data_IF_864096611292
#
_entry.id   IF_864096611292
#
_cell.length_a   1.000
_cell.length_b   1.000
_cell.length_c   1.000
_cell.angle_alpha   90.00
_cell.angle_beta   90.00
_cell.angle_gamma   90.00
#
_symmetry.space_group_name_H-M   'P 1'
#
loop_
_entity.id
_entity.type
_entity.pdbx_description
1 polymer ?
#
# COMPACT_ATOMS: atom_id res chain seq x y z
N UNK A 1 -20.66 -41.49 48.68
CA UNK A 1 -19.41 -41.31 48.29
C UNK A 1 -19.15 -40.65 46.67
N UNK A 2 -19.59 -41.01 45.68
CA UNK A 2 -19.67 -41.15 44.26
C UNK A 2 -20.08 -39.63 44.26
N UNK A 3 -21.03 -39.46 44.62
CA UNK A 3 -21.67 -37.91 44.51
C UNK A 3 -21.14 -36.40 44.70
N UNK A 4 -20.26 -36.74 46.03
CA UNK A 4 -19.28 -35.56 46.17
C UNK A 4 -18.49 -35.58 44.89
N UNK A 5 -17.69 -36.43 44.54
CA UNK A 5 -16.54 -37.07 43.84
C UNK A 5 -16.79 -36.28 42.05
N UNK A 6 -18.24 -36.76 41.92
CA UNK A 6 -18.66 -36.01 40.77
C UNK A 6 -19.20 -34.52 40.82
N UNK A 7 -19.41 -34.10 42.07
CA UNK A 7 -19.91 -32.34 42.29
C UNK A 7 -18.61 -31.83 42.15
N UNK A 8 -17.09 -32.35 42.67
CA UNK A 8 -15.78 -31.78 42.65
C UNK A 8 -15.40 -31.57 41.85
N UNK A 9 -15.65 -33.04 40.58
CA UNK A 9 -15.05 -32.96 38.91
C UNK A 9 -15.54 -32.42 38.22
N UNK A 10 -17.07 -32.02 37.61
CA UNK A 10 -17.98 -30.96 37.49
C UNK A 10 -17.31 -29.47 37.64
N UNK A 11 -17.06 -29.11 38.93
CA UNK A 11 -17.03 -27.87 39.03
C UNK A 11 -15.59 -27.48 38.67
N UNK A 12 -14.68 -28.29 38.81
CA UNK A 12 -13.02 -28.50 37.77
C UNK A 12 -13.19 -28.30 36.82
N UNK A 13 -14.08 -28.83 35.55
CA UNK A 13 -14.30 -29.02 34.56
C UNK A 13 -14.97 -27.92 34.28
N UNK A 14 -15.81 -27.00 34.76
CA UNK A 14 -16.51 -25.75 34.36
C UNK A 14 -15.91 -24.91 34.36
N UNK A 15 -14.79 -24.81 35.66
CA UNK A 15 -13.64 -23.73 35.42
C UNK A 15 -13.05 -24.17 34.91
N UNK A 16 -12.43 -24.73 34.30
CA UNK A 16 -11.18 -25.30 33.23
C UNK A 16 -11.78 -24.81 31.73
N UNK A 17 -13.15 -24.64 31.44
CA UNK A 17 -13.59 -24.32 30.58
C UNK A 17 -13.96 -22.99 30.61
N UNK A 18 -14.30 -22.35 31.69
CA UNK A 18 -14.49 -20.93 31.76
C UNK A 18 -13.12 -20.37 30.96
N UNK A 19 -11.94 -20.67 31.80
CA UNK A 19 -10.70 -20.28 31.64
C UNK A 19 -10.11 -19.87 30.67
N UNK A 20 -10.74 -21.05 29.96
CA UNK A 20 -10.14 -21.28 28.39
C UNK A 20 -10.88 -20.58 27.47
N UNK A 21 -12.54 -20.41 27.88
CA UNK A 21 -13.69 -19.52 27.24
C UNK A 21 -12.72 -18.01 27.28
N UNK A 22 -12.39 -17.61 28.70
CA UNK A 22 -11.56 -16.45 29.08
C UNK A 22 -10.24 -16.06 27.88
N UNK A 23 -9.22 -16.88 28.00
CA UNK A 23 -8.53 -16.80 27.11
C UNK A 23 -8.55 -16.85 25.00
N UNK A 24 -9.46 -17.53 25.05
CA UNK A 24 -10.15 -17.17 23.60
C UNK A 24 -11.22 -16.51 23.52
N UNK A 25 -11.39 -15.68 24.06
CA UNK A 25 -12.17 -14.24 24.27
C UNK A 25 -11.30 -13.12 23.94
N UNK A 26 -9.87 -13.83 24.62
CA UNK A 26 -8.83 -12.07 25.16
C UNK A 26 -8.14 -11.77 23.55
N UNK A 27 -7.63 -13.60 23.00
CA UNK A 27 -6.81 -13.92 22.23
C UNK A 27 -7.43 -12.92 20.86
N UNK A 28 -9.04 -13.61 20.78
CA UNK A 28 -10.02 -12.54 19.56
C UNK A 28 -9.98 -11.21 19.92
N UNK A 29 -10.07 -10.53 21.21
CA UNK A 29 -9.63 -9.08 21.21
C UNK A 29 -8.77 -9.09 20.58
N UNK A 30 -7.14 -9.32 21.78
CA UNK A 30 -5.89 -9.00 21.36
C UNK A 30 -5.58 -9.01 19.74
N UNK A 31 -6.79 -10.14 18.83
CA UNK A 31 -6.46 -9.91 17.64
C UNK A 31 -6.87 -9.18 17.03
N UNK A 32 -8.21 -8.51 16.66
CA UNK A 32 -9.11 -7.53 16.14
C UNK A 32 -9.13 -6.45 16.56
N UNK A 33 -7.87 -6.29 17.42
CA UNK A 33 -7.96 -4.58 17.94
C UNK A 33 -6.93 -3.87 16.93
N UNK A 34 -7.22 -2.61 17.40
CA UNK A 34 -6.48 -1.61 16.02
C UNK A 34 -5.26 -1.58 16.47
N UNK A 35 -4.76 -1.60 17.59
CA UNK A 35 -3.41 -0.92 18.48
C UNK A 35 -2.54 -2.60 18.55
N UNK A 36 -3.43 -4.12 17.85
CA UNK A 36 -2.54 -5.19 17.95
C UNK A 36 -2.18 -5.01 16.29
N UNK A 37 -3.01 -4.78 15.46
CA UNK A 37 -3.38 -4.35 14.01
C UNK A 37 -2.25 -3.37 13.67
N UNK A 38 -2.19 -2.54 14.45
CA UNK A 38 -0.88 -1.08 14.26
C UNK A 38 0.83 -1.54 14.15
N UNK A 39 0.30 -2.05 15.27
CA UNK A 39 1.98 -2.97 16.17
C UNK A 39 2.19 -4.24 14.92
N UNK A 40 1.62 -5.31 14.42
CA UNK A 40 2.13 -6.18 13.69
C UNK A 40 2.32 -5.54 11.91
N UNK A 41 1.97 -4.15 11.55
CA UNK A 41 1.97 -3.81 10.45
C UNK A 41 3.92 -3.21 9.83
N UNK A 42 4.39 -3.79 9.47
CA UNK A 42 5.47 -3.03 8.64
C UNK A 42 5.58 -2.68 7.12
N UNK A 43 6.16 -1.89 6.80
CA UNK A 43 6.24 -1.22 5.41
C UNK A 43 7.06 -2.11 4.86
N UNK A 44 6.99 -2.26 3.57
CA UNK A 44 7.55 -3.38 2.48
C UNK A 44 8.49 -3.08 2.36
N UNK A 45 9.64 -3.24 2.43
CA UNK A 45 11.11 -2.87 1.65
C UNK A 45 11.00 -2.66 0.45
N UNK A 46 11.78 -1.44 -0.26
CA UNK A 46 11.85 -1.24 -0.99
C UNK A 46 12.07 -2.01 -3.07
N UNK A 47 13.40 -3.24 -2.16
CA UNK A 47 13.63 -3.39 -3.10
C UNK A 47 12.98 -5.33 -3.65
N UNK A 48 11.70 -5.10 -2.31
CA UNK A 48 10.70 -5.79 -2.62
C UNK A 48 9.82 -5.74 -3.23
N UNK A 49 9.44 -4.25 -3.85
CA UNK A 49 8.27 -3.69 -4.95
C UNK A 49 9.04 -3.56 -6.36
N UNK A 50 8.03 -3.64 -7.13
CA UNK A 50 8.46 -3.88 -8.62
C UNK A 50 7.25 -2.90 -9.69
N UNK A 51 7.72 -1.95 -10.03
CA UNK A 51 6.49 -1.93 -10.97
C UNK A 51 6.42 -2.52 -12.74
N UNK A 52 5.75 -3.21 -12.57
CA UNK A 52 5.73 -4.16 -13.86
C UNK A 52 5.07 -3.68 -14.79
N UNK A 53 4.29 -2.33 -15.05
CA UNK A 53 3.72 -1.88 -16.06
C UNK A 53 3.08 -0.39 -15.83
N UNK A 54 3.44 0.32 -17.11
CA UNK A 54 2.98 1.99 -16.93
C UNK A 54 2.12 2.01 -18.16
N UNK A 55 1.01 2.93 -17.90
CA UNK A 55 0.27 2.86 -19.32
C UNK A 55 -0.60 4.30 -19.37
N UNK A 56 -0.56 4.98 -20.49
CA UNK A 56 -1.50 6.14 -20.21
C UNK A 56 -3.42 5.56 -20.51
N UNK A 57 -3.69 5.75 -19.85
CA UNK A 57 -5.49 5.39 -19.84
C UNK A 57 -6.24 6.08 -20.88
N UNK A 58 -7.12 6.21 -21.68
CA UNK A 58 -7.96 7.12 -23.04
C UNK A 58 -8.52 8.45 -22.55
N UNK A 59 -8.68 8.18 -20.79
CA UNK A 59 -9.05 9.74 -19.96
C UNK A 59 -8.22 10.38 -19.80
N UNK A 60 -6.87 9.98 -20.13
CA UNK A 60 -5.40 10.90 -19.94
C UNK A 60 -4.61 10.26 -18.77
N UNK A 61 -5.69 9.34 -17.68
CA UNK A 61 -4.47 8.90 -16.39
C UNK A 61 -3.52 8.56 -16.64
N UNK A 62 -2.97 8.08 -15.98
CA UNK A 62 -1.96 7.03 -15.61
C UNK A 62 -2.20 6.47 -14.46
N UNK A 63 -1.58 4.82 -15.54
CA UNK A 63 -2.16 3.51 -14.93
C UNK A 63 -0.16 3.09 -14.54
N UNK A 64 -0.06 2.67 -13.30
CA UNK A 64 0.89 2.58 -12.81
C UNK A 64 0.91 1.20 -12.00
N UNK A 65 1.13 -0.33 -12.48
CA UNK A 65 0.73 -1.49 -11.67
C UNK A 65 2.34 -1.86 -10.88
N UNK A 66 1.69 -2.03 -9.78
CA UNK A 66 2.57 -2.57 -8.39
C UNK A 66 2.48 -3.81 -8.13
N UNK A 67 3.78 -4.50 -8.13
CA UNK A 67 3.78 -5.96 -7.86
C UNK A 67 4.62 -6.17 -6.57
N UNK A 68 4.02 -6.86 -5.34
CA UNK A 68 5.08 -6.89 -4.69
C UNK A 68 5.39 -8.47 -3.95
N UNK A 69 6.69 -8.58 -3.70
CA UNK A 69 7.44 -9.89 -2.94
C UNK A 69 6.42 -10.53 -1.90
N UNK A 70 5.95 -9.60 -1.10
CA UNK A 70 5.33 -9.45 -0.07
C UNK A 70 3.72 -9.60 0.05
N UNK A 71 3.39 -10.29 0.74
CA UNK A 71 1.76 -10.12 0.87
C UNK A 71 1.80 -8.86 1.33
N UNK A 72 0.55 -7.11 0.37
CA UNK A 72 0.23 -6.30 0.67
C UNK A 72 -1.20 -6.64 1.66
N UNK A 73 -1.32 -5.81 2.81
CA UNK A 73 -2.36 -5.95 3.75
C UNK A 73 -3.03 -4.59 3.88
N UNK A 74 -2.01 -3.15 3.48
CA UNK A 74 -2.62 -1.42 3.45
C UNK A 74 -1.73 -1.15 2.47
N UNK A 75 -1.81 -0.15 2.24
CA UNK A 75 -1.69 0.99 1.59
C UNK A 75 -2.20 2.58 1.73
N UNK A 76 -0.59 3.02 1.92
CA UNK A 76 -0.96 4.62 1.90
C UNK A 76 -1.67 5.49 0.47
N UNK A 77 -2.10 6.45 0.87
CA UNK A 77 -2.57 7.43 -0.04
C UNK A 77 -1.18 7.56 -0.40
N UNK A 78 -1.23 8.12 -2.06
CA UNK A 78 -0.30 8.95 -2.28
C UNK A 78 0.06 10.44 -1.49
N UNK A 79 1.59 10.75 -1.17
CA UNK A 79 1.78 12.26 -0.33
C UNK A 79 2.66 13.04 -1.31
N UNK A 80 2.50 14.13 -1.33
CA UNK A 80 3.62 15.01 -1.95
C UNK A 80 4.68 15.31 -1.18
N UNK A 81 6.15 14.88 -1.32
CA UNK A 81 7.02 15.54 -0.83
C UNK A 81 7.41 16.72 -1.58
N UNK A 82 8.03 17.98 -1.19
CA UNK A 82 8.57 18.59 -1.77
C UNK A 82 9.86 18.96 -1.25
N UNK A 83 10.96 18.02 -2.54
CA UNK A 83 12.44 17.93 -1.44
C UNK A 83 12.74 19.41 -1.76
N UNK A 84 12.31 20.33 -0.66
CA UNK A 84 13.25 21.53 -0.71
C UNK A 84 14.87 21.04 -0.65
N UNK A 85 15.66 21.08 -1.34
CA UNK A 85 16.75 20.98 -1.09
C UNK A 85 17.47 21.69 0.05
N UNK A 86 17.53 20.75 0.77
CA UNK A 86 17.99 20.95 2.13
C UNK A 86 19.73 21.39 1.58
N UNK A 87 20.18 22.34 1.71
CA UNK A 87 21.86 22.31 1.52
C UNK A 87 22.24 21.29 2.56
N UNK A 88 22.18 19.81 2.90
CA UNK A 88 23.60 19.48 3.49
C UNK A 88 24.67 19.85 3.22
N UNK A 89 25.31 20.50 4.36
CA UNK A 89 26.46 21.29 4.18
C UNK A 89 27.45 20.30 3.83
N UNK A 90 28.47 20.21 2.15
CA UNK A 90 29.20 19.78 2.02
C UNK A 90 30.81 20.22 2.63
N UNK A 91 30.87 18.89 2.95
CA UNK A 91 32.64 19.14 3.44
C UNK A 91 33.04 19.25 2.51
N UNK A 92 34.06 20.39 2.29
CA UNK A 92 35.13 20.81 1.31
C UNK A 92 35.94 19.78 0.42
N UNK A 93 36.22 19.48 -0.44
CA UNK A 93 37.02 18.53 -1.18
C UNK A 93 35.95 17.82 -2.44
N UNK A 94 35.22 18.76 -3.33
CA UNK A 94 34.91 18.00 -4.57
C UNK A 94 34.56 19.24 -5.87
N UNK A 95 35.67 19.68 -6.71
CA UNK A 95 35.41 20.59 -7.94
C UNK A 95 34.47 19.34 -8.64
N UNK A 96 33.29 19.62 -9.16
CA UNK A 96 32.10 19.12 -10.35
C UNK A 96 31.24 19.90 -10.01
N UNK A 97 30.76 20.39 -10.92
CA UNK A 97 30.12 20.77 -11.74
C UNK A 97 28.61 21.21 -10.98
N UNK A 98 28.36 22.43 -10.14
CA UNK A 98 27.15 22.67 -9.77
C UNK A 98 26.04 21.96 -10.34
N UNK A 99 25.12 21.01 -10.32
CA UNK A 99 23.82 20.87 -10.94
C UNK A 99 22.92 21.77 -10.43
N UNK A 100 22.55 22.44 -10.99
CA UNK A 100 21.17 23.62 -10.67
C UNK A 100 20.16 22.84 -9.83
N UNK A 101 20.03 23.17 -8.38
CA UNK A 101 18.89 22.39 -7.69
C UNK A 101 17.62 22.16 -8.25
N UNK A 102 17.68 21.46 -8.96
CA UNK A 102 15.71 21.11 -9.67
C UNK A 102 14.71 20.76 -8.26
N UNK A 103 14.44 21.97 -7.98
CA UNK A 103 12.74 21.46 -7.51
C UNK A 103 12.04 20.41 -7.59
N UNK A 104 12.37 19.36 -7.22
CA UNK A 104 11.89 18.20 -7.55
C UNK A 104 10.65 18.07 -7.24
N UNK A 105 9.59 17.92 -7.69
CA UNK A 105 8.26 17.88 -6.97
C UNK A 105 7.98 15.84 -6.75
N UNK A 106 8.19 15.21 -5.62
CA UNK A 106 7.46 13.65 -5.60
C UNK A 106 6.59 13.15 -5.31
N UNK A 107 5.85 12.37 -5.79
CA UNK A 107 4.43 12.01 -5.29
C UNK A 107 4.75 10.40 -4.53
N UNK A 108 4.76 10.58 -3.45
CA UNK A 108 5.17 8.90 -2.50
C UNK A 108 4.30 8.48 -1.91
N UNK A 109 4.53 6.99 -2.20
CA UNK A 109 3.46 6.00 -1.69
C UNK A 109 4.15 4.91 -0.57
N UNK A 110 3.57 4.12 -0.29
CA UNK A 110 3.77 3.03 0.66
C UNK A 110 2.89 1.95 0.82
N UNK A 111 3.32 0.86 1.12
CA UNK A 111 2.53 -0.42 1.27
C UNK A 111 2.82 -1.10 2.77
N UNK A 112 1.90 -1.85 3.39
CA UNK A 112 2.18 -2.21 4.43
C UNK A 112 2.38 -3.87 4.32
N UNK A 113 2.65 -4.73 4.90
CA UNK A 113 2.63 -6.21 5.31
C UNK A 113 2.54 -6.33 6.79
N UNK A 114 1.42 -7.29 6.97
CA UNK A 114 1.74 -8.09 8.42
C UNK A 114 2.69 -8.78 8.22
N UNK A 115 3.25 -8.73 9.98
CA UNK A 115 3.91 -9.85 10.35
C UNK A 115 3.64 -10.70 10.79
N UNK A 116 2.27 -10.60 10.88
CA UNK A 116 1.21 -11.93 11.78
C UNK A 116 1.65 -13.34 10.60
N UNK A 117 1.43 -13.94 10.73
CA UNK A 117 1.52 -15.66 10.18
C UNK A 117 -0.09 -15.61 9.36
N UNK A 118 -0.86 -15.15 10.35
CA UNK A 118 -2.23 -15.57 10.17
C UNK A 118 -3.10 -14.50 9.53
N UNK A 119 -2.01 -13.43 9.12
CA UNK A 119 -2.47 -12.52 8.47
C UNK A 119 -3.59 -12.45 7.27
N UNK A 120 -3.48 -13.65 6.28
CA UNK A 120 -4.13 -14.17 5.36
C UNK A 120 -5.29 -15.15 5.84
N UNK A 121 -5.99 -15.28 6.91
CA UNK A 121 -7.18 -15.31 7.53
C UNK A 121 -7.89 -14.41 7.98
N UNK A 122 -7.33 -13.37 8.64
CA UNK A 122 -7.45 -11.98 9.13
C UNK A 122 -8.07 -11.29 8.15
N UNK A 123 -7.34 -10.95 7.12
CA UNK A 123 -6.80 -9.68 6.21
C UNK A 123 -7.22 -9.83 4.65
N UNK A 124 -7.99 -9.45 3.59
CA UNK A 124 -7.41 -9.66 2.48
C UNK A 124 -6.42 -9.19 2.03
N UNK A 125 -5.57 -9.83 1.44
CA UNK A 125 -4.13 -9.50 0.95
C UNK A 125 -3.92 -10.02 0.17
N UNK A 126 -3.10 -9.13 -0.87
CA UNK A 126 -3.32 -8.61 -2.25
C UNK A 126 -1.83 -9.15 -2.76
N UNK A 127 -1.04 -8.98 -3.74
CA UNK A 127 0.46 -9.13 -4.16
C UNK A 127 0.43 -8.21 -5.03
N UNK A 128 -0.37 -7.39 -5.52
CA UNK A 128 -0.30 -6.59 -6.76
C UNK A 128 -1.60 -5.42 -6.23
N UNK A 129 -0.82 -4.35 -6.61
CA UNK A 129 -1.94 -3.14 -6.79
C UNK A 129 -2.02 -2.58 -7.80
N UNK A 130 -2.77 -1.37 -8.21
CA UNK A 130 -2.32 -0.35 -9.02
C UNK A 130 -3.25 1.18 -8.62
N UNK A 131 -2.01 1.81 -9.26
CA UNK A 131 -2.47 3.28 -8.62
C UNK A 131 -2.87 3.86 -10.14
N UNK A 132 -4.06 4.78 -9.91
CA UNK A 132 -4.95 5.35 -11.03
C UNK A 132 -4.43 6.42 -10.80
N UNK A 133 -3.79 7.36 -11.69
CA UNK A 133 -3.42 8.99 -10.96
C UNK A 133 -3.61 9.78 -12.57
N UNK A 134 -4.39 11.26 -11.79
CA UNK A 134 -4.30 12.23 -12.76
C UNK A 134 -3.07 12.82 -13.33
N UNK A 135 -3.17 12.57 -14.94
CA UNK A 135 -1.64 13.08 -15.71
C UNK A 135 -2.08 13.57 -16.76
N UNK A 136 -1.89 14.93 -17.16
CA UNK A 136 -1.30 15.88 -17.90
C UNK A 136 -0.06 16.64 -18.23
N UNK A 137 -0.53 16.99 -19.55
CA UNK A 137 1.21 17.55 -20.24
C UNK A 137 2.83 16.29 -19.86
N UNK A 138 2.21 15.39 -19.81
CA UNK A 138 3.80 14.58 -18.92
C UNK A 138 3.86 14.17 -17.71
N UNK A 139 2.57 14.83 -17.02
CA UNK A 139 3.82 14.87 -15.20
C UNK A 139 2.17 14.62 -14.41
N UNK A 140 2.29 13.99 -13.91
CA UNK A 140 1.22 13.50 -13.01
C UNK A 140 0.79 15.27 -11.79
N UNK A 141 -0.54 15.07 -11.57
CA UNK A 141 -1.22 16.31 -10.74
C UNK A 141 -1.37 15.16 -9.32
N UNK A 142 -0.97 16.03 -8.25
CA UNK A 142 -1.48 15.37 -6.85
C UNK A 142 -2.61 16.00 -6.66
N UNK A 143 -3.30 15.65 -5.75
CA UNK A 143 -4.23 15.97 -4.87
C UNK A 143 -4.55 17.51 -4.56
N UNK A 144 -3.49 18.18 -4.42
CA UNK A 144 -3.17 19.68 -4.28
C UNK A 144 -3.14 20.53 -5.35
N UNK A 145 -3.31 19.88 -7.04
CA UNK A 145 -2.85 20.08 -7.99
C UNK A 145 -1.53 20.70 -8.51
N UNK A 146 -0.26 20.14 -7.37
CA UNK A 146 0.64 20.04 -7.77
C UNK A 146 1.02 19.29 -8.95
N UNK A 147 2.16 19.78 -9.70
CA UNK A 147 2.50 18.69 -11.42
C UNK A 147 3.78 18.36 -10.26
N UNK A 148 3.74 16.95 -10.43
CA UNK A 148 5.00 16.21 -10.03
C UNK A 148 5.63 15.38 -11.19
N UNK A 149 6.81 15.38 -10.67
CA UNK A 149 7.67 15.09 -11.57
C UNK A 149 8.65 13.64 -11.63
N UNK A 150 8.18 12.91 -10.06
CA UNK A 150 8.46 11.30 -10.09
C UNK A 150 7.02 10.97 -9.56
N UNK A 151 7.13 9.61 -9.28
CA UNK A 151 6.35 8.73 -8.39
C UNK A 151 7.25 7.42 -7.69
N UNK A 152 7.01 7.52 -6.58
CA UNK A 152 8.04 6.63 -5.57
C UNK A 152 7.50 6.28 -4.80
N UNK A 153 8.28 4.89 -4.45
CA UNK A 153 8.19 3.79 -3.25
C UNK A 153 8.71 4.57 -2.23
N UNK A 154 8.65 4.58 -1.44
CA UNK A 154 8.84 4.79 0.27
C UNK A 154 9.30 3.52 0.67
N UNK A 155 10.46 2.71 1.03
CA UNK A 155 10.49 1.55 1.65
C UNK A 155 10.34 1.69 3.26
N UNK A 156 10.97 0.52 3.92
CA UNK A 156 10.81 0.55 5.32
C UNK A 156 11.79 1.35 6.19
N UNK A 157 13.02 1.26 5.53
CA UNK A 157 13.98 2.38 5.72
C UNK A 157 14.19 3.83 5.75
N UNK A 158 12.93 3.82 4.88
CA UNK A 158 13.15 5.40 4.09
C UNK A 158 13.82 5.68 2.97
N UNK A 159 14.11 4.45 2.05
CA UNK A 159 14.78 3.78 1.56
C UNK A 159 13.52 4.37 0.02
N UNK A 160 14.32 5.36 -1.02
CA UNK A 160 12.86 5.43 -2.30
C UNK A 160 13.46 4.81 -3.44
N UNK A 161 12.54 4.76 -4.15
CA UNK A 161 12.23 3.35 -5.03
C UNK A 161 11.43 4.32 -6.35
N UNK A 162 12.15 4.85 -7.31
CA UNK A 162 11.31 5.59 -8.55
C UNK A 162 10.29 4.28 -8.99
N UNK A 163 8.99 4.56 -9.38
CA UNK A 163 8.07 3.53 -10.23
C UNK A 163 7.77 4.10 -11.31
N UNK A 164 8.28 5.78 -11.10
CA UNK A 164 7.52 6.18 -12.64
C UNK A 164 8.92 7.70 -12.47
N UNK A 165 8.82 8.19 -13.70
CA UNK A 165 9.68 9.67 -13.72
C UNK A 165 9.48 10.46 -14.67
N UNK A 166 9.26 12.14 -15.15
CA UNK A 166 8.61 12.57 -16.23
C UNK A 166 9.49 12.37 -17.57
N UNK A 167 9.92 11.69 -18.46
CA UNK A 167 10.95 11.25 -19.35
C UNK A 167 10.77 9.68 -19.35
N UNK A 168 9.91 9.46 -18.69
CA UNK A 168 9.62 8.12 -18.95
C UNK A 168 8.39 7.68 -20.68
N UNK A 169 9.35 6.72 -21.36
CA UNK A 169 8.42 6.49 -22.44
C UNK A 169 6.82 5.85 -21.70
N UNK A 170 6.07 6.41 -21.73
CA UNK A 170 4.68 6.33 -21.15
C UNK A 170 3.82 5.17 -22.83
N UNK A 171 3.40 4.30 -22.53
CA UNK A 171 2.72 3.63 -23.84
C UNK A 171 0.97 3.87 -23.49
N UNK A 172 0.29 3.39 -24.60
CA UNK A 172 -0.84 3.35 -24.37
C UNK A 172 -1.56 2.37 -23.54
N UNK A 173 -2.38 2.28 -22.88
CA UNK A 173 -3.72 1.02 -22.36
C UNK A 173 -3.62 0.41 -23.23
N UNK A 174 -3.67 -1.32 -23.29
CA UNK A 174 -4.28 -1.87 -23.98
C UNK A 174 -5.60 -2.22 -23.42
N UNK A 175 -6.56 -2.90 -24.32
CA UNK A 175 -7.69 -2.60 -24.05
C UNK A 175 -8.23 -3.16 -22.69
N UNK A 176 -7.27 -4.66 -22.63
CA UNK A 176 -7.64 -5.55 -21.16
C UNK A 176 -7.29 -4.60 -19.34
N UNK A 177 -6.45 -3.70 -19.55
CA UNK A 177 -6.22 -2.66 -18.68
C UNK A 177 -7.37 -1.21 -18.45
N UNK A 178 -7.72 -0.74 -19.56
CA UNK A 178 -8.99 -0.17 -19.78
C UNK A 178 -10.24 -0.75 -19.02
N UNK A 179 -10.35 -2.51 -19.68
CA UNK A 179 -11.78 -2.54 -19.34
C UNK A 179 -11.55 -3.27 -17.53
N UNK A 180 -10.40 -3.51 -16.75
CA UNK A 180 -10.01 -3.78 -15.85
C UNK A 180 -9.92 -2.39 -14.90
N UNK A 181 -9.61 -1.56 -15.20
CA UNK A 181 -9.96 -0.50 -14.50
C UNK A 181 -10.99 0.07 -14.29
N UNK A 182 -12.02 0.30 -15.90
CA UNK A 182 -13.30 0.42 -15.39
C UNK A 182 -14.52 -0.26 -14.80
N UNK A 183 -14.26 -1.67 -15.28
CA UNK A 183 -14.72 -3.03 -13.92
C UNK A 183 -14.50 -2.37 -12.52
N UNK A 184 -13.09 -1.96 -12.47
CA UNK A 184 -12.68 -1.47 -10.35
C UNK A 184 -13.41 -0.27 -10.11
N UNK A 185 -12.91 0.97 -10.78
CA UNK A 185 -13.97 1.79 -10.76
C UNK A 185 -15.68 2.04 -10.42
N UNK A 186 -15.97 1.21 -11.12
CA UNK A 186 -17.35 0.45 -11.02
C UNK A 186 -18.09 0.23 -9.86
N UNK A 187 -16.90 -0.59 -9.38
CA UNK A 187 -17.34 -1.50 -8.04
C UNK A 187 -16.93 -0.38 -7.00
N UNK A 188 -16.41 0.47 -7.22
CA UNK A 188 -15.88 1.85 -5.92
C UNK A 188 -16.65 2.88 -5.41
N UNK A 189 -18.10 2.91 -6.66
CA UNK A 189 -18.57 3.84 -6.86
C UNK A 189 -19.41 4.78 -5.32
N UNK A 190 -19.16 4.41 -4.57
CA UNK A 190 -19.73 4.79 -3.12
C UNK A 190 -19.26 5.35 -2.01
N UNK A 191 -17.82 6.34 -2.56
CA UNK A 191 -18.05 7.44 -1.40
C UNK A 191 -16.85 8.64 -1.72
N UNK A 192 -16.26 8.89 -2.50
CA UNK A 192 -15.56 9.61 -3.24
C UNK A 192 -15.50 10.23 -5.06
N UNK A 193 -16.60 11.50 -4.83
CA UNK A 193 -16.79 12.25 -6.19
C UNK A 193 -15.85 13.22 -6.56
N UNK A 194 -14.87 12.45 -6.45
CA UNK A 194 -13.43 13.70 -6.42
C UNK A 194 -12.64 12.70 -7.44
N UNK A 195 -13.15 12.87 -8.92
CA UNK A 195 -12.37 12.93 -10.22
C UNK A 195 -11.55 13.06 -10.86
N UNK A 196 -10.60 13.79 -9.43
CA UNK A 196 -9.62 14.27 -10.04
C UNK A 196 -8.50 13.30 -8.42
N UNK A 197 -9.07 12.55 -7.61
CA UNK A 197 -8.63 11.89 -6.87
C UNK A 197 -7.64 10.67 -7.13
N UNK A 198 -6.10 10.53 -6.74
CA UNK A 198 -5.56 9.26 -6.64
C UNK A 198 -6.88 7.70 -6.54
N UNK A 199 -6.76 6.87 -7.71
CA UNK A 199 -7.57 6.00 -7.24
C UNK A 199 -6.36 4.69 -6.91
N UNK A 200 -6.68 3.54 -5.88
CA UNK A 200 -6.02 2.66 -5.51
C UNK A 200 -6.91 1.61 -5.96
N UNK A 201 -6.35 0.85 -6.79
CA UNK A 201 -7.22 -0.31 -7.26
C UNK A 201 -5.98 -2.16 -6.95
N UNK A 202 -7.18 -2.88 -6.46
CA UNK A 202 -6.78 -3.93 -5.89
C UNK A 202 -6.67 -4.95 -7.33
N UNK A 203 -5.25 -5.60 -7.58
CA UNK A 203 -5.36 -6.56 -8.44
C UNK A 203 -5.66 -7.94 -8.01
N UNK A 204 -6.83 -8.52 -8.50
CA UNK A 204 -6.66 -10.01 -8.18
C UNK A 204 -6.26 -10.54 -9.02
N UNK A 205 -5.42 -11.69 -8.28
CA UNK A 205 -4.20 -12.58 -8.91
C UNK A 205 -5.17 -13.14 -9.64
N UNK A 206 -6.65 -13.74 -9.56
CA UNK A 206 -7.16 -14.86 -10.12
C UNK A 206 -7.90 -14.08 -11.67
N UNK A 207 -7.36 -13.03 -11.98
CA UNK A 207 -7.48 -12.40 -13.47
C UNK A 207 -6.27 -11.66 -13.49
N UNK A 208 -5.50 -13.19 -13.88
CA UNK A 208 -4.10 -12.33 -14.57
C UNK A 208 -4.28 -11.41 -16.17
N UNK A 209 -3.84 -10.66 -16.23
CA UNK A 209 -3.29 -9.55 -16.64
C UNK A 209 -2.94 -9.90 -18.11
N UNK A 210 -3.09 -11.31 -17.92
CA UNK A 210 -2.27 -11.94 -19.57
C UNK A 210 -3.39 -11.87 -20.96
#
# INVERSE_FOLDING_TARGET
FSEKVSRKLNRRIVMACGVVFLICIMLTVALYSDAFRSYHLSRIAAEDIKAEEVYQLKDGRLYIHVQSKRRITGLSYPQTDMDTATETAVGKDAVGAAREPKNTVTYEVSMDSSINPFAGLMYITFKEAAYVIPFEDGQIITDNGTKASEFDYVGRSGEKKILWQENDEVKKAPARVEKFVKESLEKEEDDSADENAVKVLWVNPQMPLQ
#
